data_IF_236622258209
#
_entry.id   IF_236622258209
#
_cell.length_a   1.000
_cell.length_b   1.000
_cell.length_c   1.000
_cell.angle_alpha   90.00
_cell.angle_beta   90.00
_cell.angle_gamma   90.00
#
_symmetry.space_group_name_H-M   'P 1'
#
loop_
_entity.id
_entity.type
_entity.pdbx_description
1 polymer ?
#
# COMPACT_ATOMS: atom_id res chain seq x y z
N UNK A 1 9.97 -26.17 -6.31
CA UNK A 1 10.86 -25.87 -5.21
C UNK A 1 10.20 -24.76 -3.96
N UNK A 2 9.36 -25.16 -2.77
CA UNK A 2 8.95 -24.71 -2.22
C UNK A 2 10.03 -24.18 -0.99
N UNK A 3 10.17 -22.74 -0.82
CA UNK A 3 11.24 -22.56 -0.06
C UNK A 3 10.48 -22.71 1.33
N UNK A 4 11.08 -23.36 2.48
CA UNK A 4 10.89 -24.25 3.89
C UNK A 4 10.85 -22.92 4.74
N UNK A 5 10.08 -21.87 4.73
CA UNK A 5 10.13 -20.67 6.29
C UNK A 5 9.51 -20.58 7.17
N UNK A 6 10.12 -21.21 7.61
CA UNK A 6 9.91 -22.38 9.28
C UNK A 6 10.72 -20.86 10.45
N UNK A 7 11.62 -19.90 9.78
CA UNK A 7 12.17 -19.05 10.89
C UNK A 7 12.66 -17.78 10.43
N UNK A 8 12.26 -17.23 9.19
CA UNK A 8 12.14 -15.90 9.37
C UNK A 8 11.22 -15.14 9.09
N UNK A 9 11.23 -14.00 9.99
CA UNK A 9 10.00 -12.72 9.99
C UNK A 9 9.29 -13.04 8.51
N UNK A 10 7.74 -13.14 8.30
CA UNK A 10 7.42 -12.67 6.25
C UNK A 10 7.61 -11.26 6.05
N UNK A 11 8.29 -10.65 5.07
CA UNK A 11 8.11 -9.36 4.24
C UNK A 11 6.93 -9.11 3.73
N UNK A 12 6.53 -8.02 4.07
CA UNK A 12 4.53 -8.06 3.76
C UNK A 12 4.73 -6.39 3.47
N UNK A 13 4.75 -6.42 2.18
CA UNK A 13 4.55 -5.27 1.21
C UNK A 13 3.49 -4.29 1.87
N UNK A 14 3.42 -3.14 1.82
CA UNK A 14 1.90 -2.28 2.20
C UNK A 14 2.31 -0.95 0.90
N UNK A 15 1.13 -1.17 0.22
CA UNK A 15 0.65 -0.01 -0.52
C UNK A 15 1.11 1.49 0.04
N UNK A 16 1.57 2.35 -0.70
CA UNK A 16 1.20 3.61 -0.38
C UNK A 16 0.38 4.99 -0.98
N UNK A 17 0.27 5.87 -0.30
CA UNK A 17 -0.95 7.04 -1.16
C UNK A 17 -0.05 7.85 -1.48
N UNK A 18 -0.55 8.98 -1.99
CA UNK A 18 0.04 10.76 -2.29
C UNK A 18 -0.79 11.20 -1.07
N UNK A 19 0.07 12.37 -0.25
CA UNK A 19 -0.51 12.98 0.18
C UNK A 19 0.33 14.66 0.40
N UNK A 20 -0.11 15.85 -0.16
CA UNK A 20 0.57 17.01 0.21
C UNK A 20 0.70 17.31 1.79
N UNK A 21 1.92 17.64 1.85
CA UNK A 21 2.90 17.95 3.27
C UNK A 21 2.02 19.05 3.68
N UNK A 22 1.66 18.86 4.53
CA UNK A 22 1.14 20.57 5.36
C UNK A 22 2.42 20.89 6.04
N UNK A 23 3.11 22.14 5.25
CA UNK A 23 3.86 22.65 5.94
C UNK A 23 4.32 23.94 4.90
N UNK A 24 5.39 24.93 4.93
CA UNK A 24 5.10 26.24 4.32
C UNK A 24 5.17 26.07 2.90
N UNK A 25 6.48 25.56 2.31
CA UNK A 25 5.70 25.24 1.02
C UNK A 25 5.53 23.74 0.80
N UNK A 26 4.06 23.43 0.64
CA UNK A 26 3.95 22.31 0.32
C UNK A 26 4.59 21.40 -0.77
N UNK A 27 4.52 20.23 -0.26
CA UNK A 27 5.37 18.91 -1.07
C UNK A 27 5.01 17.63 -1.34
N UNK A 28 4.44 17.06 -2.34
CA UNK A 28 4.20 16.08 -2.75
C UNK A 28 5.14 14.77 -2.11
N UNK A 29 4.48 13.70 -1.49
CA UNK A 29 4.79 13.04 -0.79
C UNK A 29 4.39 11.55 -1.24
N UNK A 30 4.72 10.66 -0.70
CA UNK A 30 4.13 9.16 -0.69
C UNK A 30 4.22 8.86 1.11
N UNK A 31 2.98 8.60 1.38
CA UNK A 31 2.37 8.31 3.00
C UNK A 31 1.49 7.05 2.96
N UNK A 32 2.00 6.93 3.92
CA UNK A 32 1.12 5.78 4.65
C UNK A 32 0.92 6.16 6.23
N UNK A 33 -0.34 5.36 6.93
CA UNK A 33 -0.58 5.42 8.00
C UNK A 33 -0.08 4.65 9.00
N UNK A 34 0.69 4.80 9.92
CA UNK A 34 1.49 4.11 10.85
C UNK A 34 0.78 3.07 11.33
N UNK A 35 -0.31 2.87 11.61
CA UNK A 35 -1.09 1.60 12.12
C UNK A 35 -1.37 0.31 11.71
N UNK A 36 -1.07 0.63 10.34
CA UNK A 36 -0.66 -0.39 9.11
C UNK A 36 0.90 -0.98 9.37
N UNK A 37 1.41 -0.10 9.74
CA UNK A 37 3.75 -0.67 9.61
C UNK A 37 2.77 -1.47 11.21
N UNK A 38 2.74 -0.58 12.71
CA UNK A 38 2.71 -1.31 13.99
C UNK A 38 1.74 -2.51 13.73
N UNK A 39 0.73 -2.80 13.04
CA UNK A 39 -0.16 -4.07 12.94
C UNK A 39 0.72 -4.88 12.37
N UNK A 40 1.38 -4.85 11.21
CA UNK A 40 2.22 -5.61 10.28
C UNK A 40 3.60 -6.46 11.67
N UNK A 41 3.82 -5.59 12.17
CA UNK A 41 5.12 -5.40 13.00
C UNK A 41 4.75 -6.35 14.25
N UNK A 42 3.69 -6.11 14.91
CA UNK A 42 3.00 -7.01 15.78
C UNK A 42 2.64 -8.35 15.91
N UNK A 43 2.34 -8.37 14.25
CA UNK A 43 2.15 -9.63 14.16
C UNK A 43 3.25 -10.75 13.66
N UNK A 44 4.65 -10.20 13.08
CA UNK A 44 5.88 -10.40 13.78
C UNK A 44 6.06 -10.62 12.14
N UNK A 45 5.38 -9.61 11.09
CA UNK A 45 6.29 -9.41 9.87
C UNK A 45 7.26 -8.43 9.95
N UNK A 46 7.62 -8.20 8.37
CA UNK A 46 8.87 -7.26 8.33
C UNK A 46 8.14 -6.39 7.25
N UNK A 47 7.57 -5.06 7.73
CA UNK A 47 6.94 -4.17 6.78
C UNK A 47 7.58 -3.69 5.81
N UNK A 48 7.43 -3.52 4.41
CA UNK A 48 8.12 -3.15 3.66
C UNK A 48 7.03 -1.51 2.49
N UNK A 49 7.26 -0.44 2.31
CA UNK A 49 6.74 0.46 1.98
C UNK A 49 6.57 -0.02 0.75
N UNK A 50 5.75 -0.30 -0.14
CA UNK A 50 5.67 -0.17 -1.91
C UNK A 50 5.37 1.41 -2.53
N UNK A 51 6.64 1.84 -2.89
CA UNK A 51 6.11 3.41 -3.42
C UNK A 51 5.55 3.40 -4.63
N UNK A 52 4.50 4.42 -4.87
CA UNK A 52 3.65 4.52 -5.95
C UNK A 52 4.53 4.95 -7.75
N UNK A 53 3.83 4.29 -9.03
CA UNK A 53 4.62 4.88 -10.14
C UNK A 53 5.97 4.52 -10.34
N UNK A 54 6.51 3.49 -9.69
CA UNK A 54 7.38 2.89 -10.50
C UNK A 54 7.13 1.79 -11.51
N UNK A 55 8.22 1.41 -12.12
CA UNK A 55 7.44 0.56 -13.54
C UNK A 55 7.19 -0.71 -13.10
N UNK A 56 6.73 -1.46 -14.35
CA UNK A 56 5.82 -2.95 -14.01
C UNK A 56 7.08 -3.35 -13.73
N UNK A 57 8.38 -3.34 -14.64
CA UNK A 57 9.63 -4.53 -14.35
C UNK A 57 10.16 -4.05 -12.57
N UNK A 58 9.92 -3.30 -11.96
CA UNK A 58 10.32 -2.73 -10.76
C UNK A 58 9.41 -3.15 -10.11
N UNK A 59 8.09 -3.19 -10.17
CA UNK A 59 6.95 -3.97 -9.65
C UNK A 59 6.98 -5.54 -9.61
N UNK A 60 7.55 -6.00 -10.44
CA UNK A 60 7.12 -7.38 -10.66
C UNK A 60 8.23 -8.11 -9.79
N UNK A 61 9.65 -7.08 -9.96
CA UNK A 61 10.60 -7.57 -9.26
C UNK A 61 10.57 -7.37 -7.53
N UNK A 62 9.93 -6.59 -7.07
CA UNK A 62 9.64 -6.04 -5.88
C UNK A 62 8.50 -6.97 -5.41
N UNK A 63 7.32 -6.98 -5.96
CA UNK A 63 6.62 -8.34 -5.37
C UNK A 63 6.80 -9.52 -5.55
N UNK A 64 7.87 -10.07 -6.09
CA UNK A 64 8.93 -11.78 -6.41
C UNK A 64 9.64 -11.84 -4.89
N UNK A 65 9.96 -10.67 -4.18
CA UNK A 65 10.04 -10.47 -3.16
C UNK A 65 9.71 -10.84 -1.61
N UNK A 66 8.09 -10.45 -1.97
CA UNK A 66 7.25 -10.19 -0.99
C UNK A 66 7.07 -11.99 -0.48
N UNK A 67 5.98 -11.70 1.03
CA UNK A 67 5.46 -12.85 1.40
C UNK A 67 3.81 -13.01 1.13
N UNK A 68 3.98 -11.50 1.18
CA UNK A 68 2.88 -11.09 1.32
C UNK A 68 2.66 -9.66 1.00
N UNK A 69 0.90 -9.13 1.11
CA UNK A 69 0.74 -7.76 0.34
C UNK A 69 -0.61 -7.15 1.19
N UNK A 70 -0.47 -5.63 1.65
CA UNK A 70 -1.56 -5.59 2.95
C UNK A 70 -1.88 -4.28 1.63
N UNK A 71 -3.37 -4.44 0.91
CA UNK A 71 -3.77 -3.12 0.32
C UNK A 71 -4.42 -2.14 1.60
N UNK A 72 -3.68 -1.15 1.87
CA UNK A 72 -3.70 -0.42 2.87
C UNK A 72 -5.17 0.38 2.19
N UNK A 73 -6.25 1.24 2.91
CA UNK A 73 -7.12 1.94 3.28
C UNK A 73 -6.79 3.33 2.45
N UNK A 74 -7.97 3.81 2.29
CA UNK A 74 -7.28 5.32 1.18
C UNK A 74 -8.52 5.76 0.82
N UNK A 75 -9.12 6.85 -0.10
CA UNK A 75 -10.24 7.23 -0.86
C UNK A 75 -10.75 6.16 -1.75
N UNK A 76 -11.79 6.66 -2.70
CA UNK A 76 -12.51 5.56 -3.52
C UNK A 76 -11.70 5.33 -4.37
N UNK A 77 -12.04 4.64 -5.27
CA UNK A 77 -11.48 4.23 -6.55
C UNK A 77 -12.25 4.87 -7.59
N UNK A 78 -11.99 5.02 -8.60
CA UNK A 78 -12.61 5.99 -9.67
C UNK A 78 -13.83 5.01 -10.36
N UNK A 79 -15.28 5.33 -10.65
CA UNK A 79 -16.33 4.46 -10.75
C UNK A 79 -16.23 3.69 -11.90
N UNK A 80 -15.33 4.08 -13.23
CA UNK A 80 -15.19 3.94 -14.28
C UNK A 80 -14.33 2.75 -13.70
N UNK A 81 -13.46 2.26 -13.36
CA UNK A 81 -12.30 0.91 -13.21
C UNK A 81 -13.39 0.22 -12.16
N UNK A 82 -14.40 0.07 -11.64
CA UNK A 82 -15.44 -1.15 -11.53
C UNK A 82 -16.65 -0.88 -12.11
N UNK A 83 -16.82 -0.13 -13.54
CA UNK A 83 -18.00 0.44 -14.29
C UNK A 83 -19.09 0.60 -13.28
N UNK A 84 -19.10 1.28 -12.28
CA UNK A 84 -20.21 2.19 -11.77
C UNK A 84 -20.93 2.86 -12.44
N UNK A 85 -22.31 3.16 -12.54
CA UNK A 85 -23.28 3.91 -13.45
C UNK A 85 -23.63 5.24 -12.57
N UNK A 86 -22.61 5.44 -11.37
CA UNK A 86 -22.68 6.56 -10.41
C UNK A 86 -21.23 7.23 -10.87
N UNK A 87 -21.79 8.50 -11.29
CA UNK A 87 -20.25 9.67 -11.32
C UNK A 87 -20.19 10.44 -10.08
N UNK A 88 -20.74 10.33 -9.16
CA UNK A 88 -20.69 10.84 -7.98
C UNK A 88 -19.80 10.07 -6.82
N UNK A 89 -18.84 10.92 -6.53
CA UNK A 89 -17.65 10.11 -5.46
C UNK A 89 -18.40 9.87 -4.27
N UNK A 90 -18.66 8.77 -3.28
CA UNK A 90 -19.46 8.61 -2.26
C UNK A 90 -18.14 8.96 -1.18
N UNK A 91 -17.85 9.88 -0.99
CA UNK A 91 -16.90 10.47 0.48
C UNK A 91 -17.74 10.86 0.96
N UNK A 92 -17.06 10.67 2.51
CA UNK A 92 -17.78 10.57 4.10
C UNK A 92 -19.11 10.10 4.48
N UNK A 93 -19.23 8.53 3.99
CA UNK A 93 -19.96 7.34 3.98
C UNK A 93 -19.51 6.99 5.77
N UNK A 94 -18.24 7.33 6.41
CA UNK A 94 -17.75 7.16 7.60
C UNK A 94 -18.53 7.58 8.68
#
# INVERSE_FOLDING_TARGET
>A
MTNNHTNSRPIIGLTTYRKTAAQATPLPVMALMPTYIDAVAAAGGVPVLIPLGIDEEALRTLLASLDGLVLTGGGDIAGENYHSEHEDYIFDVD
#
